data_IF_092371002148
#
_entry.id   IF_092371002148
#
_cell.length_a   1.000
_cell.length_b   1.000
_cell.length_c   1.000
_cell.angle_alpha   90.00
_cell.angle_beta   90.00
_cell.angle_gamma   90.00
#
_symmetry.space_group_name_H-M   'P 1'
#
loop_
_entity.id
_entity.type
_entity.pdbx_description
1 polymer ?
#
# COMPACT_ATOMS: atom_id res chain seq x y z
N UNK A 1 -17.86 10.92 -0.29
CA UNK A 1 -17.35 9.91 -1.33
C UNK A 1 -17.23 10.07 -2.18
N UNK A 2 -16.59 10.38 -3.86
CA UNK A 2 -17.20 10.46 -5.14
C UNK A 2 -16.74 8.78 -5.57
N UNK A 3 -18.53 8.83 -5.84
CA UNK A 3 -18.52 7.38 -6.53
C UNK A 3 -17.58 6.89 -7.60
N UNK A 4 -17.35 7.82 -8.53
CA UNK A 4 -16.44 7.35 -9.82
C UNK A 4 -15.15 7.39 -9.12
N UNK A 5 -14.63 7.59 -8.23
CA UNK A 5 -13.16 7.28 -7.37
C UNK A 5 -13.09 6.05 -6.83
N UNK A 6 -14.24 5.73 -5.90
CA UNK A 6 -14.68 4.64 -5.59
C UNK A 6 -14.24 3.30 -6.30
N UNK A 7 -15.44 3.55 -7.50
CA UNK A 7 -14.98 2.81 -8.73
C UNK A 7 -14.06 2.76 -9.09
N UNK A 8 -13.21 3.70 -9.61
CA UNK A 8 -11.84 2.96 -10.41
C UNK A 8 -10.43 2.87 -9.13
N UNK A 9 -10.80 2.83 -8.41
CA UNK A 9 -9.92 2.07 -6.96
C UNK A 9 -10.21 0.69 -6.81
N UNK A 10 -11.67 0.14 -7.12
CA UNK A 10 -11.96 -1.37 -6.95
C UNK A 10 -11.56 -2.13 -8.10
N UNK A 11 -11.64 -1.04 -9.48
CA UNK A 11 -10.98 -2.05 -10.80
C UNK A 11 -9.78 -2.17 -10.56
N UNK A 12 -8.98 -1.39 -9.96
CA UNK A 12 -7.70 -0.88 -9.89
C UNK A 12 -7.11 -2.23 -8.42
N UNK A 13 -7.87 -2.62 -7.94
CA UNK A 13 -7.69 -3.64 -7.32
C UNK A 13 -7.90 -4.65 -7.59
N UNK A 14 -9.13 -5.03 -8.32
CA UNK A 14 -9.54 -6.36 -9.44
C UNK A 14 -8.18 -6.81 -10.20
N UNK A 15 -7.37 -5.66 -10.93
CA UNK A 15 -6.98 -5.85 -11.79
C UNK A 15 -5.21 -6.08 -10.82
N UNK A 16 -5.35 -5.77 -9.98
CA UNK A 16 -3.73 -6.26 -9.01
C UNK A 16 -4.05 -7.88 -8.59
N UNK A 17 -3.46 -8.30 -9.32
CA UNK A 17 -3.70 -9.97 -9.59
C UNK A 17 -3.03 -10.44 -8.11
N UNK A 18 -2.43 -10.16 -7.06
CA UNK A 18 -1.82 -10.41 -5.86
C UNK A 18 -1.79 -9.03 -4.99
N UNK A 19 -1.86 -8.85 -3.64
CA UNK A 19 -1.08 -8.03 -2.85
C UNK A 19 -0.25 -8.38 -1.58
N UNK A 20 0.83 -8.01 -2.25
CA UNK A 20 1.62 -7.86 -0.83
C UNK A 20 1.33 -7.04 0.19
N UNK A 21 1.24 -8.25 1.48
CA UNK A 21 1.05 -7.24 2.63
C UNK A 21 2.21 -7.81 3.48
N UNK A 22 2.52 -6.57 4.35
CA UNK A 22 3.54 -6.15 5.35
C UNK A 22 3.14 -6.36 6.77
N UNK A 23 3.68 -7.22 7.78
CA UNK A 23 3.54 -7.13 9.23
C UNK A 23 5.28 -7.12 9.56
N UNK A 24 5.49 -6.09 10.04
CA UNK A 24 6.89 -5.75 10.27
C UNK A 24 6.92 -5.04 11.90
N UNK A 25 7.82 -5.16 11.95
CA UNK A 25 8.23 -4.06 14.03
C UNK A 25 8.29 -3.06 14.06
N UNK A 26 8.20 -2.33 12.81
CA UNK A 26 8.48 -0.63 12.69
C UNK A 26 8.30 -0.19 11.03
N UNK A 27 7.52 0.88 11.47
CA UNK A 27 7.16 1.62 10.07
C UNK A 27 8.52 2.16 9.02
N UNK A 28 9.53 1.89 9.35
CA UNK A 28 10.83 2.03 8.74
C UNK A 28 11.27 1.09 8.23
N UNK A 29 10.68 -0.45 8.18
CA UNK A 29 10.68 -1.43 7.73
C UNK A 29 9.46 -1.54 7.05
N UNK A 30 8.50 -1.21 6.98
CA UNK A 30 7.42 -1.17 6.67
C UNK A 30 7.56 -0.18 5.02
N UNK A 31 7.66 0.65 5.63
CA UNK A 31 8.00 1.92 4.17
C UNK A 31 8.90 1.18 3.13
N UNK A 32 10.07 0.67 3.83
CA UNK A 32 11.36 0.31 2.79
C UNK A 32 10.84 -0.77 1.78
N UNK A 33 9.63 -2.25 2.46
CA UNK A 33 9.66 -3.07 2.39
C UNK A 33 8.33 -3.03 1.41
N UNK A 34 7.36 -1.78 1.44
CA UNK A 34 5.94 -1.55 0.65
C UNK A 34 6.98 -0.82 -0.91
N UNK A 35 7.90 -0.41 -0.65
CA UNK A 35 8.29 0.84 -1.69
C UNK A 35 9.00 -0.48 -2.61
N UNK A 36 10.11 -1.33 -2.31
CA UNK A 36 10.52 -2.49 -2.51
C UNK A 36 9.56 -3.26 -3.79
N UNK A 37 8.28 -3.69 -3.05
CA UNK A 37 7.30 -4.46 -3.55
C UNK A 37 6.62 -3.77 -4.97
N UNK A 38 6.27 -2.27 -4.57
CA UNK A 38 6.13 -1.43 -5.83
C UNK A 38 7.24 -1.40 -6.67
N UNK A 39 8.16 -1.02 -6.68
CA UNK A 39 9.31 -1.26 -7.94
C UNK A 39 9.76 -2.44 -8.43
N UNK A 40 9.51 -3.51 -7.87
CA UNK A 40 9.04 -5.12 -8.15
C UNK A 40 7.91 -5.33 -8.79
N UNK A 41 7.05 -4.40 -9.28
CA UNK A 41 5.81 -4.75 -10.34
C UNK A 41 3.97 -4.80 -9.28
N UNK A 42 4.14 -4.79 -7.87
CA UNK A 42 3.01 -5.13 -7.52
C UNK A 42 2.20 -3.43 -7.26
N UNK A 43 1.01 -3.76 -7.84
CA UNK A 43 -0.24 -2.83 -7.99
C UNK A 43 -0.95 -2.75 -7.16
N UNK A 44 -0.56 -3.60 -6.01
CA UNK A 44 -1.35 -3.58 -4.45
C UNK A 44 -0.53 -3.84 -3.22
N UNK A 45 -0.32 -2.90 -2.22
CA UNK A 45 0.67 -3.36 -1.04
C UNK A 45 -0.65 -2.98 0.28
N UNK A 46 -0.57 -3.80 1.35
CA UNK A 46 -1.58 -3.52 2.83
C UNK A 46 -0.06 -3.55 3.81
N UNK A 47 0.15 -2.35 4.11
CA UNK A 47 0.43 -3.01 6.05
C UNK A 47 -0.27 -3.40 6.86
N UNK A 48 -0.17 -4.43 7.73
CA UNK A 48 -1.33 -4.59 8.60
C UNK A 48 -0.65 -3.60 10.04
N UNK A 49 -2.29 -3.54 10.39
CA UNK A 49 -2.52 -2.32 11.59
C UNK A 49 -1.44 -2.77 12.73
N UNK A 50 -1.41 -3.80 13.23
CA UNK A 50 -0.63 -4.62 13.97
C UNK A 50 0.88 -3.83 13.71
N UNK A 51 1.16 -3.47 12.69
CA UNK A 51 3.04 -2.11 12.72
C UNK A 51 2.47 -1.42 13.33
N UNK A 52 4.06 -0.90 14.05
CA UNK A 52 3.89 0.17 14.74
C UNK A 52 3.96 1.59 13.64
N UNK A 53 3.25 2.57 13.85
CA UNK A 53 3.34 3.15 12.62
C UNK A 53 2.62 3.56 11.16
N UNK A 54 1.87 2.18 11.60
CA UNK A 54 1.07 2.10 10.15
C UNK A 54 0.45 3.13 9.21
N UNK A 55 -0.07 3.85 9.60
CA UNK A 55 -0.73 4.94 9.07
C UNK A 55 0.11 5.58 8.70
N UNK A 56 1.63 6.19 9.48
CA UNK A 56 2.51 7.18 8.90
C UNK A 56 3.07 6.25 7.91
N UNK A 57 3.73 5.08 8.00
CA UNK A 57 4.03 4.38 6.72
C UNK A 57 3.35 4.25 5.62
N UNK A 58 2.00 4.21 5.62
CA UNK A 58 0.93 4.56 4.88
C UNK A 58 1.14 5.71 3.74
N UNK A 59 0.74 6.83 4.94
CA UNK A 59 0.84 8.38 4.27
C UNK A 59 2.40 8.54 3.42
N UNK A 60 3.54 7.95 4.04
CA UNK A 60 5.21 8.38 3.46
C UNK A 60 4.92 7.37 2.21
N UNK A 61 4.22 6.04 2.19
CA UNK A 61 4.51 5.48 0.90
C UNK A 61 3.06 5.94 -0.13
N UNK A 62 2.16 6.69 0.26
CA UNK A 62 1.69 6.91 -0.71
C UNK A 62 1.47 8.33 -1.30
N UNK A 63 2.65 9.19 -0.92
CA UNK A 63 2.99 10.51 -0.97
C UNK A 63 4.34 10.16 -1.84
N UNK A 64 4.96 9.02 -2.17
CA UNK A 64 5.89 8.65 -3.03
C UNK A 64 5.77 8.16 -4.20
N UNK A 65 4.19 7.45 -4.82
CA UNK A 65 3.26 6.95 -5.36
C UNK A 65 2.24 7.10 -6.38
N UNK A 66 1.98 7.41 -7.67
CA UNK A 66 0.80 7.26 -8.08
C UNK A 66 -0.33 6.39 -7.11
N UNK A 67 -0.54 7.05 -6.29
CA UNK A 67 -1.92 6.02 -5.49
C UNK A 67 -3.03 6.07 -6.53
#
# INVERSE_FOLDING_TARGET
MNPTLLGSRIERLREATVVAIFRTESAEQAVEGMGAAVRGGFDAVEVTMNTPGATDAIADVAGRIDA
#
